data_IF_115082967490
#
_entry.id   IF_115082967490
#
_cell.length_a   1.000
_cell.length_b   1.000
_cell.length_c   1.000
_cell.angle_alpha   90.00
_cell.angle_beta   90.00
_cell.angle_gamma   90.00
#
_symmetry.space_group_name_H-M   'P 1'
#
loop_
_entity.id
_entity.type
_entity.pdbx_description
1 polymer ?
2 polymer ?
3 non-polymer ?
4 water ?
#
loop_
_entity_poly.entity_id
_entity_poly.type
_entity_poly.pdbx_seq_one_letter_code
_entity_poly.pdbx_strand_id
2 'polydeoxyribonucleotide' '(DT)(DC)(DA)(DA)(DG)(DG)(DG)(DT)(DC)(DC)(DT)(DA)(DG)(DG)(DA)(DC)(DC)(DC)' ?
#
# COMPACT_ATOMS: atom_id res chain seq x y z
N UNK A 26 26.66 -0.70 1.96
CA UNK A 26 25.47 -0.76 2.86
C UNK A 26 24.43 0.34 2.56
N UNK A 27 24.84 1.42 1.89
CA UNK A 27 23.84 2.29 1.31
C UNK A 27 23.20 1.59 0.11
N UNK A 28 21.94 1.94 -0.15
CA UNK A 28 21.09 1.27 -1.11
C UNK A 28 20.42 2.31 -2.00
N UNK A 29 19.79 1.84 -3.08
CA UNK A 29 18.82 2.63 -3.82
C UNK A 29 17.53 1.82 -3.86
N UNK A 30 16.45 2.40 -3.32
CA UNK A 30 15.12 1.82 -3.35
C UNK A 30 14.21 2.83 -4.06
N UNK A 31 13.23 2.34 -4.81
CA UNK A 31 12.20 3.19 -5.38
C UNK A 31 10.85 2.71 -4.86
N UNK A 32 9.89 3.63 -4.76
CA UNK A 32 8.58 3.35 -4.19
C UNK A 32 7.51 3.92 -5.11
N UNK A 33 6.74 3.03 -5.75
CA UNK A 33 5.82 3.37 -6.83
C UNK A 33 4.40 3.31 -6.29
N UNK A 34 3.61 4.35 -6.60
CA UNK A 34 2.32 4.59 -5.94
C UNK A 34 1.29 5.01 -6.97
N UNK A 35 0.29 4.14 -7.17
CA UNK A 35 -0.75 4.37 -8.17
C UNK A 35 -1.69 5.48 -7.70
N UNK A 36 -2.10 6.34 -8.64
CA UNK A 36 -2.87 7.54 -8.29
C UNK A 36 -4.37 7.27 -8.27
N UNK A 37 -5.04 7.78 -7.23
CA UNK A 37 -6.45 7.53 -6.95
C UNK A 37 -6.83 6.14 -7.48
N UNK A 38 -6.12 5.12 -7.01
CA UNK A 38 -5.95 3.91 -7.81
C UNK A 38 -7.29 3.34 -8.29
N UNK A 39 -8.17 2.97 -7.35
CA UNK A 39 -9.43 2.36 -7.77
C UNK A 39 -10.10 3.18 -8.87
N UNK A 40 -10.05 4.52 -8.75
CA UNK A 40 -10.69 5.38 -9.74
C UNK A 40 -9.92 5.37 -11.07
N UNK A 41 -8.58 5.33 -11.01
CA UNK A 41 -7.81 5.33 -12.24
C UNK A 41 -8.00 4.03 -13.01
N UNK A 42 -8.23 2.93 -12.30
CA UNK A 42 -8.68 1.70 -12.95
C UNK A 42 -10.00 1.94 -13.66
N UNK A 43 -10.92 2.66 -13.01
CA UNK A 43 -12.24 2.90 -13.58
C UNK A 43 -12.15 3.73 -14.86
N UNK A 44 -11.27 4.73 -14.89
CA UNK A 44 -11.12 5.55 -16.10
C UNK A 44 -10.49 4.77 -17.25
N UNK A 45 -10.04 3.54 -17.00
CA UNK A 45 -9.60 2.64 -18.06
C UNK A 45 -10.59 1.50 -18.28
N UNK A 46 -11.29 1.05 -17.23
CA UNK A 46 -12.46 0.19 -17.38
C UNK A 46 -13.65 0.92 -17.98
N UNK A 47 -13.59 2.26 -18.08
CA UNK A 47 -14.58 3.01 -18.84
C UNK A 47 -14.03 4.38 -19.26
N UNK A 48 -13.59 4.52 -20.51
CA UNK A 48 -13.06 5.80 -20.97
C UNK A 48 -13.97 7.01 -20.79
N UNK A 49 -15.29 6.83 -20.74
CA UNK A 49 -16.20 7.98 -20.62
C UNK A 49 -16.08 8.68 -19.27
N UNK A 50 -15.40 8.07 -18.28
CA UNK A 50 -15.16 8.69 -16.99
C UNK A 50 -13.99 9.68 -17.02
N UNK A 51 -13.38 9.94 -18.17
CA UNK A 51 -12.30 10.90 -18.24
C UNK A 51 -12.81 12.33 -18.10
N UNK A 52 -12.02 13.16 -17.40
CA UNK A 52 -12.33 14.56 -17.10
C UNK A 52 -13.68 14.73 -16.43
N UNK A 53 -14.23 13.66 -15.82
CA UNK A 53 -15.41 13.72 -14.97
C UNK A 53 -15.01 13.64 -13.50
N UNK A 54 -15.72 14.32 -12.58
CA UNK A 54 -15.42 14.14 -11.15
C UNK A 54 -15.91 12.79 -10.63
N UNK A 55 -15.00 11.82 -10.57
CA UNK A 55 -15.32 10.44 -10.24
C UNK A 55 -15.01 10.13 -8.79
N UNK A 56 -15.99 9.54 -8.09
CA UNK A 56 -15.76 8.91 -6.81
C UNK A 56 -16.11 7.44 -6.91
N UNK A 57 -15.49 6.64 -6.04
CA UNK A 57 -15.76 5.21 -5.95
C UNK A 57 -16.46 4.93 -4.63
N UNK A 58 -17.55 4.18 -4.70
CA UNK A 58 -18.59 4.12 -3.68
C UNK A 58 -18.53 2.78 -2.97
N UNK A 59 -18.31 2.81 -1.65
CA UNK A 59 -18.29 1.63 -0.80
C UNK A 59 -19.22 1.86 0.39
N UNK A 60 -20.31 1.10 0.43
CA UNK A 60 -21.44 1.37 1.33
C UNK A 60 -21.84 2.84 1.22
N UNK A 61 -21.79 3.61 2.30
CA UNK A 61 -22.23 5.01 2.23
C UNK A 61 -21.06 5.95 2.46
N UNK A 62 -19.97 5.69 1.74
CA UNK A 62 -18.71 6.39 1.89
C UNK A 62 -17.96 6.30 0.56
N UNK A 63 -17.22 7.36 0.25
CA UNK A 63 -16.43 7.42 -0.97
C UNK A 63 -15.01 6.97 -0.62
N UNK A 64 -14.59 5.83 -1.18
CA UNK A 64 -13.32 5.23 -0.79
C UNK A 64 -12.15 5.92 -1.47
N UNK A 65 -12.31 6.44 -2.69
CA UNK A 65 -11.31 7.31 -3.29
C UNK A 65 -11.88 7.94 -4.55
N UNK A 66 -11.22 9.00 -5.00
CA UNK A 66 -11.76 9.95 -5.96
C UNK A 66 -10.66 10.38 -6.91
N UNK A 67 -11.02 10.60 -8.17
CA UNK A 67 -10.04 11.07 -9.14
C UNK A 67 -9.87 12.58 -9.00
N UNK A 68 -8.78 13.09 -9.58
CA UNK A 68 -8.36 14.46 -9.28
C UNK A 68 -9.29 15.54 -9.81
N UNK A 69 -10.29 15.22 -10.63
CA UNK A 69 -11.37 16.18 -10.86
C UNK A 69 -12.27 16.26 -9.63
N UNK A 70 -12.63 15.10 -9.07
CA UNK A 70 -13.52 15.08 -7.91
C UNK A 70 -12.88 15.70 -6.67
N UNK A 71 -11.56 15.58 -6.51
CA UNK A 71 -10.95 16.06 -5.27
C UNK A 71 -10.88 17.58 -5.20
N UNK A 72 -10.89 18.28 -6.34
CA UNK A 72 -10.88 19.74 -6.32
C UNK A 72 -12.28 20.35 -6.35
N UNK A 73 -13.33 19.54 -6.51
CA UNK A 73 -14.70 19.99 -6.30
C UNK A 73 -15.18 19.80 -4.86
N UNK A 74 -14.30 19.38 -3.96
CA UNK A 74 -14.63 19.30 -2.55
C UNK A 74 -14.98 17.92 -2.02
N UNK A 75 -14.84 16.88 -2.81
CA UNK A 75 -15.03 15.51 -2.31
C UNK A 75 -13.72 15.02 -1.71
N UNK A 76 -13.81 14.35 -0.56
CA UNK A 76 -12.66 13.96 0.24
C UNK A 76 -12.67 12.44 0.46
N UNK A 77 -11.47 11.85 0.53
CA UNK A 77 -11.35 10.40 0.71
C UNK A 77 -11.82 10.01 2.11
N UNK A 78 -12.87 9.19 2.18
CA UNK A 78 -13.47 8.68 3.42
C UNK A 78 -14.35 9.72 4.13
N UNK A 79 -14.79 10.76 3.42
CA UNK A 79 -15.86 11.63 3.89
C UNK A 79 -17.19 11.08 3.38
N UNK A 80 -18.20 11.08 4.26
CA UNK A 80 -19.48 10.45 3.95
C UNK A 80 -19.95 10.82 2.55
N UNK A 81 -20.74 9.92 1.93
CA UNK A 81 -21.27 10.20 0.59
C UNK A 81 -22.44 11.13 0.65
N UNK A 82 -22.83 11.58 1.86
CA UNK A 82 -23.70 12.74 1.99
C UNK A 82 -22.93 13.97 1.52
N UNK A 83 -21.93 14.38 2.32
CA UNK A 83 -21.14 15.57 2.01
C UNK A 83 -20.34 15.40 0.72
N UNK A 84 -20.12 14.18 0.26
CA UNK A 84 -19.57 13.99 -1.08
C UNK A 84 -20.52 14.57 -2.12
N UNK A 85 -21.83 14.39 -1.92
CA UNK A 85 -22.83 14.94 -2.82
C UNK A 85 -23.34 16.32 -2.39
N UNK A 86 -22.82 16.90 -1.31
CA UNK A 86 -23.20 18.25 -0.89
C UNK A 86 -22.07 19.27 -1.08
N UNK A 87 -20.80 18.87 -0.92
CA UNK A 87 -19.71 19.66 -1.48
C UNK A 87 -19.63 19.51 -2.99
N UNK A 88 -20.16 18.41 -3.54
CA UNK A 88 -20.13 18.16 -4.98
C UNK A 88 -21.35 17.35 -5.37
N UNK A 89 -22.55 17.95 -5.32
CA UNK A 89 -23.73 17.27 -5.91
C UNK A 89 -23.56 16.97 -7.38
N UNK A 90 -22.54 17.54 -8.05
CA UNK A 90 -22.21 17.19 -9.43
C UNK A 90 -21.11 16.14 -9.52
N UNK A 91 -21.07 15.19 -8.58
CA UNK A 91 -20.13 14.06 -8.61
C UNK A 91 -20.75 12.84 -9.26
N UNK A 92 -19.93 12.11 -10.04
CA UNK A 92 -20.29 10.80 -10.59
C UNK A 92 -19.64 9.71 -9.72
N UNK A 93 -20.32 8.57 -9.60
CA UNK A 93 -19.93 7.51 -8.69
C UNK A 93 -19.95 6.15 -9.40
N UNK A 94 -19.04 5.26 -8.99
CA UNK A 94 -19.13 3.84 -9.34
C UNK A 94 -18.81 2.99 -8.12
N UNK A 95 -19.26 1.74 -8.16
CA UNK A 95 -19.20 0.85 -7.02
C UNK A 95 -17.78 0.34 -6.78
N UNK A 96 -17.43 0.18 -5.51
CA UNK A 96 -16.12 -0.34 -5.13
C UNK A 96 -16.21 -1.50 -4.15
N UNK A 97 -17.40 -2.08 -4.01
CA UNK A 97 -17.63 -3.15 -3.04
C UNK A 97 -17.16 -4.50 -3.56
N UNK A 98 -16.92 -4.63 -4.86
CA UNK A 98 -16.09 -5.69 -5.41
C UNK A 98 -14.74 -5.11 -5.82
N UNK A 99 -13.66 -5.83 -5.54
CA UNK A 99 -12.31 -5.35 -5.77
C UNK A 99 -11.69 -5.86 -7.07
N UNK A 100 -12.26 -6.90 -7.68
CA UNK A 100 -11.58 -7.69 -8.70
C UNK A 100 -10.74 -6.86 -9.67
N UNK A 101 -11.37 -5.93 -10.41
CA UNK A 101 -10.63 -5.17 -11.40
C UNK A 101 -9.44 -4.43 -10.79
N UNK A 102 -9.59 -3.92 -9.55
CA UNK A 102 -8.48 -3.22 -8.93
C UNK A 102 -7.32 -4.18 -8.65
N UNK A 103 -7.64 -5.39 -8.20
CA UNK A 103 -6.62 -6.36 -7.82
C UNK A 103 -5.86 -6.86 -9.04
N UNK A 104 -6.57 -7.31 -10.09
CA UNK A 104 -5.91 -7.71 -11.32
C UNK A 104 -4.94 -6.62 -11.78
N UNK A 105 -5.44 -5.39 -11.90
CA UNK A 105 -4.63 -4.27 -12.36
C UNK A 105 -3.49 -3.97 -11.41
N UNK A 106 -3.63 -4.34 -10.14
CA UNK A 106 -2.53 -4.18 -9.19
C UNK A 106 -1.37 -5.12 -9.52
N UNK A 107 -1.68 -6.39 -9.78
CA UNK A 107 -0.63 -7.38 -9.98
C UNK A 107 0.07 -7.21 -11.32
N UNK A 108 -0.62 -6.64 -12.33
CA UNK A 108 0.09 -6.28 -13.55
C UNK A 108 1.12 -5.19 -13.28
N UNK A 109 0.90 -4.37 -12.24
CA UNK A 109 1.89 -3.36 -11.85
C UNK A 109 3.13 -4.04 -11.27
N UNK A 110 2.94 -4.85 -10.23
CA UNK A 110 4.03 -5.62 -9.65
C UNK A 110 4.76 -6.42 -10.74
N UNK A 111 4.00 -7.24 -11.49
CA UNK A 111 4.59 -7.99 -12.59
C UNK A 111 5.47 -7.10 -13.46
N UNK A 112 4.97 -5.94 -13.85
CA UNK A 112 5.74 -5.05 -14.71
C UNK A 112 7.02 -4.61 -14.02
N UNK A 113 6.95 -4.27 -12.73
CA UNK A 113 8.17 -3.85 -12.04
C UNK A 113 9.13 -5.02 -11.80
N UNK A 114 8.62 -6.24 -11.65
CA UNK A 114 9.52 -7.39 -11.52
C UNK A 114 10.30 -7.63 -12.80
N UNK A 115 9.74 -7.23 -13.95
CA UNK A 115 10.47 -7.29 -15.21
C UNK A 115 11.74 -6.45 -15.16
N UNK A 116 11.80 -5.46 -14.29
CA UNK A 116 13.01 -4.66 -14.09
C UNK A 116 13.95 -5.27 -13.07
N UNK A 117 13.42 -5.93 -12.03
CA UNK A 117 14.21 -6.57 -10.99
C UNK A 117 13.35 -7.65 -10.38
N UNK A 118 13.91 -8.82 -10.02
CA UNK A 118 13.05 -9.89 -9.48
C UNK A 118 12.49 -9.60 -8.09
N UNK A 119 13.12 -8.72 -7.32
CA UNK A 119 12.77 -8.50 -5.92
C UNK A 119 11.89 -7.26 -5.83
N UNK A 120 10.58 -7.46 -5.74
CA UNK A 120 9.60 -6.40 -5.57
C UNK A 120 8.77 -6.71 -4.33
N UNK A 121 8.55 -5.68 -3.50
CA UNK A 121 7.71 -5.80 -2.30
C UNK A 121 6.45 -4.98 -2.49
N UNK A 122 5.29 -5.66 -2.43
CA UNK A 122 4.00 -4.99 -2.53
C UNK A 122 3.64 -4.37 -1.18
N UNK A 123 2.62 -3.50 -1.21
CA UNK A 123 2.13 -2.85 0.02
C UNK A 123 0.73 -2.31 -0.31
N UNK A 124 -0.31 -3.02 0.16
CA UNK A 124 -1.66 -2.75 -0.28
C UNK A 124 -1.80 -2.89 -1.78
N UNK A 125 -2.98 -2.59 -2.34
CA UNK A 125 -3.13 -2.73 -3.78
C UNK A 125 -2.37 -1.67 -4.60
N UNK A 126 -1.99 -0.51 -4.03
CA UNK A 126 -1.50 0.57 -4.88
C UNK A 126 -0.12 1.11 -4.51
N UNK A 127 0.71 0.36 -3.80
CA UNK A 127 2.11 0.72 -3.68
C UNK A 127 3.01 -0.49 -3.88
N UNK A 128 4.26 -0.20 -4.25
CA UNK A 128 5.29 -1.22 -4.41
C UNK A 128 6.64 -0.59 -4.12
N UNK A 129 7.58 -1.41 -3.65
CA UNK A 129 8.98 -1.05 -3.60
C UNK A 129 9.75 -1.94 -4.55
N UNK A 130 10.90 -1.45 -5.01
CA UNK A 130 11.87 -2.27 -5.73
C UNK A 130 13.25 -1.89 -5.23
N UNK A 131 14.08 -2.90 -4.98
CA UNK A 131 15.49 -2.65 -4.75
C UNK A 131 16.18 -2.53 -6.10
N UNK A 132 16.81 -1.38 -6.34
CA UNK A 132 17.47 -1.09 -7.61
C UNK A 132 18.98 -1.22 -7.52
N UNK A 133 19.50 -1.80 -6.43
CA UNK A 133 20.93 -1.74 -6.16
C UNK A 133 21.75 -2.72 -7.00
N UNK A 134 21.15 -3.78 -7.56
CA UNK A 134 21.88 -4.52 -8.56
C UNK A 134 21.84 -3.79 -9.90
N UNK A 135 20.67 -3.21 -10.20
CA UNK A 135 20.42 -2.59 -11.50
C UNK A 135 21.05 -1.21 -11.60
N UNK A 136 21.22 -0.51 -10.48
CA UNK A 136 22.04 0.69 -10.47
C UNK A 136 23.52 0.34 -10.63
N UNK A 137 23.95 -0.76 -10.02
CA UNK A 137 25.33 -1.22 -10.12
C UNK A 137 25.63 -1.94 -11.44
N UNK A 138 24.60 -2.33 -12.20
CA UNK A 138 24.81 -2.66 -13.60
C UNK A 138 24.95 -1.38 -14.43
N UNK A 139 23.99 -0.46 -14.29
CA UNK A 139 23.93 0.70 -15.18
C UNK A 139 25.13 1.62 -14.99
N UNK A 140 25.77 1.64 -13.82
CA UNK A 140 26.97 2.45 -13.67
C UNK A 140 28.19 1.80 -14.33
N UNK A 141 28.11 0.51 -14.67
CA UNK A 141 29.16 -0.21 -15.40
C UNK A 141 28.75 -0.47 -16.85
N UNK A 142 27.75 0.25 -17.37
CA UNK A 142 27.58 0.43 -18.81
C UNK A 142 27.69 1.91 -19.18
N UNK A 143 28.51 2.66 -18.44
CA UNK A 143 28.75 4.07 -18.71
C UNK A 143 30.25 4.29 -18.87
N UNK A 144 30.65 4.85 -20.01
CA UNK A 144 31.96 5.47 -20.13
C UNK A 144 31.82 6.90 -19.60
N UNK A 145 32.86 7.72 -19.78
CA UNK A 145 32.95 8.96 -19.01
C UNK A 145 31.77 9.88 -19.28
N UNK A 146 31.42 10.10 -20.55
CA UNK A 146 30.45 11.15 -20.87
C UNK A 146 29.01 10.73 -20.60
N UNK A 147 28.72 9.42 -20.60
CA UNK A 147 27.42 8.97 -20.08
C UNK A 147 27.31 9.26 -18.59
N UNK A 148 28.42 9.17 -17.85
CA UNK A 148 28.39 9.55 -16.45
C UNK A 148 28.18 11.06 -16.30
N UNK A 149 28.75 11.86 -17.20
CA UNK A 149 28.53 13.30 -17.11
C UNK A 149 27.09 13.70 -17.45
N UNK A 150 26.29 12.78 -17.99
CA UNK A 150 24.89 13.04 -18.28
C UNK A 150 23.95 12.56 -17.18
N UNK A 151 24.49 12.05 -16.07
CA UNK A 151 23.67 11.47 -15.00
C UNK A 151 22.90 12.57 -14.27
N UNK A 152 21.72 12.90 -14.82
CA UNK A 152 20.83 13.90 -14.27
C UNK A 152 19.75 13.26 -13.40
N UNK A 153 19.03 14.13 -12.68
CA UNK A 153 17.78 13.74 -12.04
C UNK A 153 16.69 13.59 -13.07
N UNK A 154 15.81 12.62 -12.86
CA UNK A 154 14.47 12.61 -13.46
C UNK A 154 13.47 13.00 -12.38
N UNK A 155 12.53 13.87 -12.74
CA UNK A 155 11.54 14.33 -11.77
C UNK A 155 12.05 15.50 -10.94
N UNK A 156 11.58 15.57 -9.69
CA UNK A 156 11.99 16.60 -8.75
C UNK A 156 13.02 16.04 -7.77
N UNK A 157 13.80 16.95 -7.20
CA UNK A 157 14.61 16.68 -6.00
C UNK A 157 13.87 17.25 -4.80
N UNK A 158 13.94 16.55 -3.67
CA UNK A 158 13.29 17.02 -2.46
C UNK A 158 14.10 18.15 -1.82
N UNK A 159 13.38 19.04 -1.12
CA UNK A 159 13.94 20.25 -0.54
C UNK A 159 14.89 20.91 -1.54
N UNK A 160 14.54 20.82 -2.83
CA UNK A 160 15.24 21.49 -3.92
C UNK A 160 16.75 21.47 -3.73
N UNK A 161 17.29 20.33 -3.31
CA UNK A 161 18.69 20.24 -2.97
C UNK A 161 19.58 20.16 -4.20
N UNK A 162 20.68 20.90 -4.16
CA UNK A 162 21.72 20.76 -5.17
C UNK A 162 22.34 19.37 -5.13
N UNK A 163 22.81 18.89 -6.27
CA UNK A 163 23.44 17.59 -6.40
C UNK A 163 24.92 17.81 -6.60
N UNK A 164 25.73 17.37 -5.65
CA UNK A 164 27.17 17.23 -5.86
C UNK A 164 27.38 15.95 -6.64
N UNK A 165 27.50 16.06 -7.96
CA UNK A 165 27.69 14.84 -8.74
C UNK A 165 29.06 14.18 -8.48
N UNK A 166 29.81 14.56 -7.44
CA UNK A 166 30.99 13.82 -7.02
C UNK A 166 30.73 12.86 -5.88
N UNK A 167 29.59 12.97 -5.19
CA UNK A 167 29.24 12.03 -4.11
C UNK A 167 28.56 10.82 -4.74
N UNK A 168 29.24 9.68 -4.69
CA UNK A 168 28.70 8.46 -5.29
C UNK A 168 27.31 8.14 -4.78
N UNK A 169 26.99 8.50 -3.52
CA UNK A 169 25.62 8.31 -3.04
C UNK A 169 24.65 9.16 -3.85
N UNK A 170 25.05 10.39 -4.20
CA UNK A 170 24.26 11.22 -5.10
C UNK A 170 24.19 10.59 -6.48
N UNK A 171 25.35 10.18 -7.02
CA UNK A 171 25.39 9.56 -8.36
C UNK A 171 24.38 8.42 -8.44
N UNK A 172 24.45 7.49 -7.49
CA UNK A 172 23.57 6.33 -7.51
C UNK A 172 22.10 6.74 -7.38
N UNK A 173 21.81 7.73 -6.52
CA UNK A 173 20.43 8.17 -6.31
C UNK A 173 19.91 9.09 -7.42
N UNK A 174 20.65 9.30 -8.51
CA UNK A 174 20.07 9.78 -9.76
C UNK A 174 19.92 8.66 -10.79
N UNK A 175 20.88 7.74 -10.86
CA UNK A 175 20.73 6.55 -11.70
C UNK A 175 19.43 5.82 -11.35
N UNK A 176 19.10 5.76 -10.05
CA UNK A 176 17.86 5.13 -9.66
C UNK A 176 16.63 5.92 -10.06
N UNK A 177 16.75 7.25 -10.13
CA UNK A 177 15.60 8.08 -10.48
C UNK A 177 15.27 7.99 -11.96
N UNK A 178 16.27 7.78 -12.82
CA UNK A 178 15.99 7.53 -14.23
C UNK A 178 15.34 6.17 -14.43
N UNK A 179 15.82 5.16 -13.69
CA UNK A 179 15.14 3.87 -13.64
C UNK A 179 13.70 4.06 -13.18
N UNK A 180 13.47 4.95 -12.22
CA UNK A 180 12.13 5.20 -11.73
C UNK A 180 11.24 5.78 -12.81
N UNK A 181 11.81 6.65 -13.67
CA UNK A 181 11.03 7.19 -14.79
C UNK A 181 10.50 6.07 -15.68
N UNK A 182 11.37 5.13 -16.06
CA UNK A 182 10.97 4.05 -16.93
C UNK A 182 9.84 3.23 -16.31
N UNK A 183 9.98 2.86 -15.04
CA UNK A 183 8.91 2.14 -14.37
C UNK A 183 7.58 2.89 -14.50
N UNK A 184 7.61 4.22 -14.38
CA UNK A 184 6.38 4.99 -14.46
C UNK A 184 5.87 5.10 -15.90
N UNK A 185 6.76 5.42 -16.85
CA UNK A 185 6.33 5.48 -18.25
C UNK A 185 5.97 4.10 -18.78
N UNK A 186 6.75 3.08 -18.40
CA UNK A 186 6.38 1.71 -18.75
C UNK A 186 5.01 1.36 -18.19
N UNK A 187 4.71 1.78 -16.95
CA UNK A 187 3.37 1.61 -16.42
C UNK A 187 2.34 2.31 -17.29
N UNK A 188 2.67 3.51 -17.78
CA UNK A 188 1.75 4.27 -18.62
C UNK A 188 1.64 3.64 -20.01
N UNK A 189 2.75 3.61 -20.76
CA UNK A 189 2.72 3.10 -22.13
C UNK A 189 2.20 1.67 -22.17
N UNK A 190 2.48 0.86 -21.14
CA UNK A 190 2.00 -0.52 -21.13
C UNK A 190 0.67 -0.67 -20.39
N UNK A 191 0.60 -0.26 -19.12
CA UNK A 191 -0.60 -0.52 -18.33
C UNK A 191 -1.59 0.63 -18.35
N UNK A 192 -1.17 1.85 -18.63
CA UNK A 192 -2.06 2.99 -18.62
C UNK A 192 -2.22 3.68 -17.29
N UNK A 193 -1.45 3.30 -16.28
CA UNK A 193 -1.53 3.93 -14.96
C UNK A 193 -0.52 5.06 -14.83
N UNK A 194 -1.00 6.21 -14.37
CA UNK A 194 -0.14 7.26 -13.84
C UNK A 194 0.08 7.01 -12.35
N UNK A 195 1.26 7.37 -11.87
CA UNK A 195 1.60 7.12 -10.48
C UNK A 195 2.89 7.83 -10.10
N UNK A 196 3.03 8.05 -8.81
CA UNK A 196 4.19 8.72 -8.24
C UNK A 196 5.27 7.71 -7.85
N UNK A 197 6.52 8.16 -7.91
CA UNK A 197 7.66 7.36 -7.47
C UNK A 197 8.55 8.20 -6.54
N UNK A 198 9.09 7.55 -5.52
CA UNK A 198 10.02 8.17 -4.60
C UNK A 198 11.22 7.30 -4.34
N UNK A 199 12.41 7.80 -4.63
CA UNK A 199 13.66 7.05 -4.49
C UNK A 199 14.42 7.59 -3.29
N UNK A 200 14.97 6.68 -2.49
CA UNK A 200 15.70 7.04 -1.28
C UNK A 200 16.39 5.78 -0.75
N UNK A 201 17.33 6.00 0.19
CA UNK A 201 18.26 4.94 0.62
C UNK A 201 17.60 3.84 1.46
N UNK A 202 16.31 3.91 1.76
CA UNK A 202 15.62 2.79 2.41
C UNK A 202 14.13 2.91 2.15
N UNK A 203 13.40 1.85 2.54
CA UNK A 203 11.97 1.81 2.25
C UNK A 203 11.21 2.97 2.90
N UNK A 204 11.70 3.47 4.03
CA UNK A 204 10.95 4.50 4.76
C UNK A 204 11.02 5.84 4.06
N UNK A 205 12.23 6.39 3.87
CA UNK A 205 12.36 7.69 3.22
C UNK A 205 11.89 7.65 1.78
N UNK A 206 11.98 6.49 1.12
CA UNK A 206 11.41 6.35 -0.21
C UNK A 206 9.90 6.49 -0.16
N UNK A 207 9.26 5.94 0.87
CA UNK A 207 7.79 6.01 0.95
C UNK A 207 7.32 7.42 1.28
N UNK A 208 8.07 8.17 2.10
CA UNK A 208 7.64 9.51 2.45
C UNK A 208 7.94 10.52 1.35
N UNK A 209 8.98 10.31 0.55
CA UNK A 209 9.33 11.28 -0.49
C UNK A 209 8.45 11.12 -1.72
N UNK A 210 7.90 9.93 -1.96
CA UNK A 210 7.09 9.71 -3.15
C UNK A 210 5.83 10.57 -3.16
N UNK A 211 5.28 10.88 -1.99
CA UNK A 211 4.04 11.64 -1.92
C UNK A 211 4.20 13.14 -2.01
N UNK A 212 5.44 13.64 -2.02
CA UNK A 212 5.69 15.07 -1.91
C UNK A 212 5.04 15.83 -3.06
N UNK A 213 5.42 15.51 -4.28
CA UNK A 213 4.86 16.18 -5.46
C UNK A 213 3.71 15.32 -5.97
N UNK A 214 2.50 15.70 -5.51
CA UNK A 214 1.34 14.83 -5.35
C UNK A 214 0.66 14.39 -6.64
N UNK A 215 0.67 15.17 -7.72
CA UNK A 215 0.00 14.69 -8.93
C UNK A 215 0.94 14.03 -9.94
N UNK A 216 0.95 12.70 -9.94
CA UNK A 216 1.57 11.86 -10.96
C UNK A 216 3.10 11.84 -10.99
N UNK A 217 3.76 12.71 -10.24
CA UNK A 217 5.18 12.95 -10.43
C UNK A 217 6.05 12.13 -9.47
N UNK A 218 7.37 12.25 -9.63
CA UNK A 218 8.35 11.54 -8.80
C UNK A 218 9.35 12.52 -8.20
N UNK A 219 9.85 12.15 -7.02
CA UNK A 219 10.72 12.96 -6.18
C UNK A 219 11.79 12.04 -5.59
N UNK A 220 13.04 12.49 -5.53
CA UNK A 220 14.13 11.68 -4.98
C UNK A 220 14.73 12.40 -3.78
N UNK A 221 14.89 11.66 -2.68
CA UNK A 221 15.50 12.18 -1.46
C UNK A 221 16.99 11.86 -1.47
N UNK A 222 17.81 12.87 -1.75
CA UNK A 222 19.25 12.72 -1.56
C UNK A 222 19.58 12.77 -0.07
N UNK A 223 20.75 12.28 0.33
CA UNK A 223 20.97 12.02 1.76
C UNK A 223 20.82 13.22 2.68
N UNK A 224 21.30 14.41 2.32
CA UNK A 224 21.25 15.52 3.26
C UNK A 224 19.83 16.04 3.49
N UNK A 225 18.88 15.68 2.61
CA UNK A 225 17.50 16.13 2.77
C UNK A 225 16.76 15.37 3.86
N UNK A 226 17.33 14.29 4.38
CA UNK A 226 16.62 13.35 5.24
C UNK A 226 15.80 14.02 6.35
N UNK A 227 16.46 14.71 7.29
CA UNK A 227 15.73 15.26 8.42
C UNK A 227 14.62 16.20 7.97
N UNK A 228 14.80 16.89 6.84
CA UNK A 228 13.80 17.81 6.33
C UNK A 228 12.50 17.12 5.95
N UNK A 229 12.50 15.79 5.85
CA UNK A 229 11.32 15.02 5.47
C UNK A 229 10.64 14.35 6.67
N UNK A 230 11.39 14.04 7.74
CA UNK A 230 10.74 13.48 8.92
C UNK A 230 10.13 14.57 9.78
N UNK A 231 10.81 15.71 9.94
CA UNK A 231 10.24 16.79 10.74
C UNK A 231 9.14 17.55 10.01
N UNK A 232 8.98 17.33 8.70
CA UNK A 232 7.85 17.89 7.97
C UNK A 232 6.53 17.20 8.31
N UNK A 233 6.54 16.13 9.10
CA UNK A 233 5.30 15.44 9.46
C UNK A 233 4.61 16.16 10.62
N UNK A 234 3.28 16.07 10.62
CA UNK A 234 2.45 16.80 11.58
C UNK A 234 1.84 15.91 12.65
N UNK A 235 2.24 14.64 12.72
CA UNK A 235 2.05 13.83 13.91
C UNK A 235 2.68 12.46 13.68
N UNK A 236 3.24 11.85 14.73
CA UNK A 236 3.95 10.59 14.58
C UNK A 236 3.09 9.47 14.01
N UNK A 237 1.77 9.64 13.91
CA UNK A 237 0.96 8.69 13.17
C UNK A 237 1.27 8.69 11.68
N UNK A 238 1.81 9.81 11.16
CA UNK A 238 2.19 9.86 9.76
C UNK A 238 3.46 9.06 9.46
N UNK A 239 4.18 8.62 10.48
CA UNK A 239 5.37 7.78 10.25
C UNK A 239 4.92 6.41 9.77
N UNK A 240 5.48 5.89 8.66
CA UNK A 240 5.15 4.51 8.25
C UNK A 240 5.47 3.48 9.30
N UNK A 241 4.43 2.85 9.88
CA UNK A 241 4.60 1.80 10.88
C UNK A 241 4.14 2.22 12.27
N UNK A 242 4.16 3.52 12.58
CA UNK A 242 3.58 3.99 13.84
C UNK A 242 2.07 4.14 13.61
N UNK A 243 1.29 3.26 14.20
CA UNK A 243 -0.10 3.07 13.87
C UNK A 243 -1.04 3.68 14.89
N UNK A 244 -2.21 3.05 15.03
CA UNK A 244 -3.26 3.59 15.90
C UNK A 244 -2.93 3.33 17.38
N UNK A 245 -2.59 2.10 17.74
CA UNK A 245 -2.26 1.82 19.14
C UNK A 245 -0.93 2.46 19.53
N UNK A 246 0.10 2.33 18.68
CA UNK A 246 1.40 2.89 19.04
C UNK A 246 1.36 4.42 19.14
N UNK A 247 0.39 5.07 18.49
CA UNK A 247 0.21 6.50 18.71
C UNK A 247 -0.42 6.78 20.07
N UNK A 248 -1.44 6.00 20.47
CA UNK A 248 -2.07 6.19 21.76
C UNK A 248 -1.04 6.15 22.88
N UNK A 249 -0.30 5.04 22.99
CA UNK A 249 0.73 4.93 24.01
C UNK A 249 1.65 6.16 23.97
N UNK A 250 2.22 6.43 22.80
CA UNK A 250 3.17 7.52 22.67
C UNK A 250 2.56 8.85 23.10
N UNK A 251 1.30 9.08 22.77
CA UNK A 251 0.67 10.36 23.07
C UNK A 251 0.39 10.51 24.56
N UNK A 252 0.27 9.40 25.28
CA UNK A 252 0.12 9.40 26.73
C UNK A 252 1.47 9.44 27.46
N UNK A 253 2.57 9.68 26.76
CA UNK A 253 3.88 9.90 27.38
C UNK A 253 4.40 11.31 27.18
N UNK A 254 3.66 12.17 26.48
CA UNK A 254 4.20 13.43 26.03
C UNK A 254 5.02 13.31 24.78
N UNK A 255 4.58 12.49 23.83
CA UNK A 255 5.24 12.32 22.53
C UNK A 255 4.19 12.62 21.46
N UNK A 256 4.33 13.76 20.81
CA UNK A 256 3.44 14.18 19.72
C UNK A 256 4.20 14.47 18.44
N UNK A 257 5.30 15.20 18.53
CA UNK A 257 6.13 15.53 17.39
C UNK A 257 7.12 14.42 17.10
N UNK A 258 7.58 14.37 15.85
CA UNK A 258 8.58 13.38 15.46
C UNK A 258 9.85 13.58 16.27
N UNK A 259 10.16 14.81 16.69
CA UNK A 259 11.39 15.04 17.43
C UNK A 259 11.23 14.68 18.90
N UNK A 260 10.04 14.82 19.47
CA UNK A 260 9.74 14.19 20.76
C UNK A 260 10.17 12.74 20.73
N UNK A 261 9.68 11.98 19.74
CA UNK A 261 9.97 10.56 19.66
C UNK A 261 11.46 10.29 19.44
N UNK A 262 12.16 11.19 18.74
CA UNK A 262 13.60 11.00 18.55
C UNK A 262 14.33 11.16 19.87
N UNK A 263 14.06 12.25 20.59
CA UNK A 263 14.84 12.63 21.76
C UNK A 263 14.39 11.92 23.04
N UNK A 264 13.17 11.36 23.05
CA UNK A 264 12.67 10.67 24.22
C UNK A 264 13.64 9.59 24.68
N UNK A 265 13.57 9.27 25.98
CA UNK A 265 14.47 8.29 26.60
C UNK A 265 14.33 6.93 25.94
N UNK A 266 15.42 6.32 25.43
CA UNK A 266 15.29 4.97 24.88
C UNK A 266 14.79 3.92 25.86
N UNK A 267 15.24 3.96 27.12
CA UNK A 267 14.79 2.93 28.06
C UNK A 267 13.31 3.08 28.38
N UNK A 268 12.85 4.31 28.66
CA UNK A 268 11.44 4.46 29.01
C UNK A 268 10.56 4.04 27.84
N UNK A 269 11.02 4.28 26.61
CA UNK A 269 10.31 3.76 25.45
C UNK A 269 10.39 2.24 25.41
N UNK A 270 11.54 1.65 25.78
CA UNK A 270 11.61 0.19 25.82
C UNK A 270 10.51 -0.40 26.69
N UNK A 271 10.21 0.22 27.82
CA UNK A 271 9.43 -0.44 28.87
C UNK A 271 7.97 0.02 28.95
N UNK A 272 7.54 0.96 28.12
CA UNK A 272 6.11 1.18 27.91
C UNK A 272 5.64 0.56 26.60
N UNK A 273 6.49 0.56 25.57
CA UNK A 273 6.14 -0.03 24.28
C UNK A 273 6.78 -1.39 24.02
N UNK A 274 7.78 -1.80 24.79
CA UNK A 274 8.42 -3.09 24.59
C UNK A 274 9.71 -3.00 23.79
N UNK A 275 10.42 -4.14 23.74
CA UNK A 275 11.74 -4.16 23.11
C UNK A 275 11.64 -4.17 21.59
N UNK A 276 10.65 -4.88 21.03
CA UNK A 276 10.57 -4.97 19.57
C UNK A 276 9.99 -3.68 18.97
N UNK A 277 8.95 -3.13 19.58
CA UNK A 277 8.37 -1.89 19.09
C UNK A 277 9.34 -0.73 19.29
N UNK A 278 9.77 -0.49 20.54
CA UNK A 278 10.50 0.74 20.84
C UNK A 278 11.83 0.83 20.08
N UNK A 279 12.53 -0.30 19.91
CA UNK A 279 13.76 -0.27 19.11
C UNK A 279 13.44 0.13 17.68
N UNK A 280 12.39 -0.47 17.13
CA UNK A 280 11.88 -0.26 15.77
C UNK A 280 11.37 1.17 15.56
N UNK A 281 10.32 1.61 16.25
CA UNK A 281 9.71 2.89 15.88
C UNK A 281 10.59 4.08 16.24
N UNK A 282 11.44 4.00 17.27
CA UNK A 282 12.33 5.14 17.51
C UNK A 282 13.37 5.25 16.41
N UNK A 283 13.90 4.10 15.95
CA UNK A 283 14.81 4.09 14.81
C UNK A 283 14.09 4.58 13.54
N UNK A 284 12.77 4.41 13.46
CA UNK A 284 12.01 5.01 12.37
C UNK A 284 12.11 6.53 12.42
N UNK A 285 11.81 7.11 13.59
CA UNK A 285 11.70 8.57 13.71
C UNK A 285 12.94 9.29 13.19
N UNK A 286 14.10 8.64 13.17
CA UNK A 286 15.31 9.25 12.62
C UNK A 286 15.44 9.09 11.12
N UNK A 287 14.52 8.37 10.47
CA UNK A 287 14.64 8.08 9.06
C UNK A 287 15.28 6.75 8.73
N UNK A 288 15.49 5.88 9.72
CA UNK A 288 16.15 4.60 9.54
C UNK A 288 15.13 3.49 9.31
N UNK A 289 15.42 2.62 8.35
CA UNK A 289 14.64 1.40 8.16
C UNK A 289 15.56 0.33 7.59
N UNK A 290 15.87 -0.69 8.39
CA UNK A 290 16.81 -1.73 8.03
C UNK A 290 16.20 -2.85 7.21
N UNK A 291 14.87 -2.93 7.12
CA UNK A 291 14.25 -4.12 6.56
C UNK A 291 14.49 -4.19 5.05
N UNK A 292 14.77 -5.40 4.51
CA UNK A 292 15.02 -5.52 3.08
C UNK A 292 13.74 -5.40 2.25
N UNK A 293 13.88 -5.45 0.94
CA UNK A 293 12.73 -5.53 0.03
C UNK A 293 12.26 -6.99 -0.02
N UNK A 294 11.05 -7.23 0.46
CA UNK A 294 10.49 -8.58 0.54
C UNK A 294 9.84 -8.92 -0.80
N UNK A 295 10.39 -9.93 -1.49
CA UNK A 295 9.74 -10.45 -2.70
C UNK A 295 8.41 -11.09 -2.33
N UNK A 296 7.34 -10.30 -2.37
CA UNK A 296 6.04 -10.78 -1.91
C UNK A 296 5.64 -12.09 -2.58
N UNK A 297 5.92 -12.22 -3.87
CA UNK A 297 5.51 -13.38 -4.62
C UNK A 297 4.00 -13.53 -4.64
N UNK A 298 3.52 -14.78 -4.74
CA UNK A 298 2.08 -15.00 -4.69
C UNK A 298 1.51 -14.67 -3.32
N UNK A 299 0.24 -14.27 -3.26
CA UNK A 299 -0.34 -13.89 -1.96
C UNK A 299 -0.43 -15.05 -0.97
N UNK A 300 -0.46 -14.66 0.32
CA UNK A 300 -0.62 -15.59 1.42
C UNK A 300 -2.07 -16.03 1.61
N UNK A 301 -3.03 -15.14 1.32
CA UNK A 301 -4.42 -15.38 1.67
C UNK A 301 -5.35 -14.68 0.70
N UNK A 302 -6.58 -15.20 0.62
CA UNK A 302 -7.68 -14.61 -0.13
C UNK A 302 -8.91 -14.63 0.78
N UNK A 303 -9.53 -13.47 1.00
CA UNK A 303 -10.57 -13.33 2.00
C UNK A 303 -11.60 -12.31 1.52
N UNK A 304 -12.75 -12.28 2.21
CA UNK A 304 -13.80 -11.31 1.89
C UNK A 304 -14.64 -10.97 3.11
N UNK A 305 -15.27 -9.78 3.05
CA UNK A 305 -15.85 -9.06 4.18
C UNK A 305 -17.25 -8.60 3.84
N UNK A 306 -18.15 -8.59 4.84
CA UNK A 306 -19.48 -7.99 4.68
C UNK A 306 -19.83 -7.20 5.93
N UNK A 307 -19.76 -5.88 5.83
CA UNK A 307 -20.17 -5.00 6.92
C UNK A 307 -21.69 -4.83 6.92
N UNK A 308 -22.25 -4.64 8.11
CA UNK A 308 -23.68 -4.41 8.23
C UNK A 308 -23.99 -3.69 9.53
N UNK A 309 -25.12 -2.99 9.53
CA UNK A 309 -25.57 -2.16 10.66
C UNK A 309 -26.29 -3.12 11.58
N UNK A 310 -25.54 -3.73 12.49
CA UNK A 310 -26.02 -4.83 13.34
C UNK A 310 -27.25 -5.47 12.70
N UNK A 311 -27.12 -5.86 11.43
CA UNK A 311 -28.20 -6.55 10.74
C UNK A 311 -28.19 -8.04 11.10
N UNK A 312 -27.08 -8.72 10.84
CA UNK A 312 -26.99 -10.13 11.23
C UNK A 312 -27.07 -10.21 12.74
N UNK A 313 -28.21 -10.71 13.22
CA UNK A 313 -28.52 -10.85 14.63
C UNK A 313 -29.13 -12.23 14.87
N UNK A 314 -29.03 -13.11 13.88
CA UNK A 314 -29.71 -14.40 13.81
C UNK A 314 -28.79 -15.29 12.99
N UNK A 315 -29.13 -16.58 12.93
CA UNK A 315 -28.35 -17.54 12.17
C UNK A 315 -28.50 -17.30 10.67
N UNK A 316 -29.12 -16.15 10.30
CA UNK A 316 -28.89 -15.67 8.92
C UNK A 316 -27.47 -15.09 8.74
N UNK A 317 -26.60 -15.24 9.76
CA UNK A 317 -25.16 -15.26 9.49
C UNK A 317 -24.87 -16.20 8.33
N UNK A 318 -25.60 -17.32 8.27
CA UNK A 318 -25.48 -18.28 7.19
C UNK A 318 -25.42 -17.61 5.82
N UNK A 319 -26.40 -16.75 5.52
CA UNK A 319 -26.52 -16.22 4.16
C UNK A 319 -25.23 -15.55 3.73
N UNK A 320 -24.71 -14.64 4.55
CA UNK A 320 -23.50 -13.90 4.20
C UNK A 320 -22.30 -14.85 4.12
N UNK A 321 -22.26 -15.88 4.95
CA UNK A 321 -21.21 -16.89 4.84
C UNK A 321 -21.32 -17.60 3.49
N UNK A 322 -22.54 -17.98 3.10
CA UNK A 322 -22.74 -18.59 1.79
C UNK A 322 -22.40 -17.61 0.68
N UNK A 323 -22.81 -16.35 0.83
CA UNK A 323 -22.63 -15.35 -0.20
C UNK A 323 -21.16 -14.97 -0.36
N UNK A 324 -20.42 -14.88 0.74
CA UNK A 324 -19.00 -14.60 0.68
C UNK A 324 -18.21 -15.77 0.11
N UNK A 325 -18.71 -17.01 0.28
CA UNK A 325 -17.99 -18.16 -0.25
C UNK A 325 -18.20 -18.38 -1.74
N UNK A 326 -19.20 -17.75 -2.35
CA UNK A 326 -19.35 -17.87 -3.80
C UNK A 326 -18.21 -17.16 -4.52
N UNK A 327 -17.98 -15.89 -4.19
CA UNK A 327 -16.85 -15.17 -4.76
C UNK A 327 -15.53 -15.84 -4.40
N UNK A 328 -15.36 -16.24 -3.12
CA UNK A 328 -14.10 -16.86 -2.73
C UNK A 328 -13.80 -18.11 -3.54
N UNK A 329 -14.82 -18.91 -3.88
CA UNK A 329 -14.55 -20.03 -4.79
C UNK A 329 -14.45 -19.59 -6.24
N UNK A 330 -14.93 -18.39 -6.56
CA UNK A 330 -14.59 -17.76 -7.84
C UNK A 330 -13.18 -17.18 -7.82
N UNK A 331 -12.48 -17.26 -6.69
CA UNK A 331 -11.13 -16.73 -6.56
C UNK A 331 -10.10 -17.79 -6.24
N UNK A 332 -10.36 -18.68 -5.26
CA UNK A 332 -9.35 -19.64 -4.84
C UNK A 332 -9.29 -20.84 -5.78
N UNK A 333 -9.69 -20.66 -7.03
CA UNK A 333 -9.33 -21.57 -8.10
C UNK A 333 -8.30 -20.95 -9.05
N UNK A 334 -7.83 -19.74 -8.75
CA UNK A 334 -6.95 -18.99 -9.64
C UNK A 334 -5.48 -19.28 -9.31
N UNK A 335 -4.59 -18.61 -10.02
CA UNK A 335 -3.15 -18.65 -9.81
C UNK A 335 -2.55 -20.00 -9.46
N UNK A 336 -3.20 -21.10 -9.86
CA UNK A 336 -2.58 -22.41 -9.84
C UNK A 336 -2.33 -23.02 -8.47
N UNK A 337 -2.94 -22.49 -7.42
CA UNK A 337 -2.71 -22.94 -6.05
C UNK A 337 -4.06 -23.14 -5.37
N UNK A 338 -4.05 -23.75 -4.18
CA UNK A 338 -5.31 -23.97 -3.49
C UNK A 338 -5.11 -24.05 -1.99
N UNK A 339 -6.14 -23.72 -1.20
CA UNK A 339 -5.96 -23.50 0.23
C UNK A 339 -6.04 -24.77 1.05
N UNK A 340 -5.44 -24.72 2.25
CA UNK A 340 -5.50 -25.84 3.18
C UNK A 340 -6.20 -25.52 4.51
N UNK A 341 -6.33 -24.25 4.88
CA UNK A 341 -7.01 -23.83 6.11
C UNK A 341 -8.14 -22.87 5.78
N UNK A 342 -9.15 -22.80 6.64
CA UNK A 342 -10.26 -21.85 6.49
C UNK A 342 -10.47 -21.12 7.81
N UNK A 343 -10.69 -19.80 7.71
CA UNK A 343 -10.85 -18.90 8.86
C UNK A 343 -12.10 -18.05 8.67
N UNK A 344 -12.94 -17.98 9.72
CA UNK A 344 -14.12 -17.11 9.74
C UNK A 344 -13.90 -16.01 10.77
N UNK A 345 -13.93 -14.76 10.31
CA UNK A 345 -13.67 -13.59 11.14
C UNK A 345 -14.98 -12.82 11.33
N UNK A 346 -15.13 -12.19 12.49
CA UNK A 346 -16.34 -11.43 12.81
C UNK A 346 -16.01 -10.21 13.66
N UNK A 347 -17.01 -9.35 13.83
CA UNK A 347 -17.12 -8.44 14.99
C UNK A 347 -18.61 -8.44 15.32
N UNK A 348 -18.99 -9.15 16.38
CA UNK A 348 -20.36 -9.59 16.62
C UNK A 348 -21.46 -8.58 16.30
N UNK A 357 -11.17 -8.27 17.09
CA UNK A 357 -12.08 -9.17 16.33
C UNK A 357 -11.99 -10.57 16.93
N UNK A 358 -12.86 -11.49 16.52
CA UNK A 358 -12.60 -12.91 16.72
C UNK A 358 -12.41 -13.61 15.38
N UNK A 359 -11.69 -14.72 15.45
CA UNK A 359 -11.52 -15.65 14.35
C UNK A 359 -11.52 -17.06 14.92
N UNK A 360 -12.06 -18.00 14.15
CA UNK A 360 -11.79 -19.41 14.35
C UNK A 360 -11.31 -19.96 13.01
N UNK A 361 -10.29 -20.80 13.03
CA UNK A 361 -9.85 -21.47 11.82
C UNK A 361 -9.67 -22.95 12.10
N UNK A 362 -9.56 -23.71 11.02
CA UNK A 362 -9.19 -25.13 11.08
C UNK A 362 -8.79 -25.56 9.69
N UNK A 363 -8.08 -26.68 9.55
CA UNK A 363 -7.72 -27.18 8.22
C UNK A 363 -8.93 -27.67 7.45
N UNK A 364 -8.96 -27.34 6.16
CA UNK A 364 -10.00 -27.84 5.25
C UNK A 364 -9.78 -29.34 5.10
N UNK A 365 -10.76 -30.19 5.44
CA UNK A 365 -10.58 -31.63 5.19
C UNK A 365 -10.12 -31.90 3.76
N UNK A 366 -9.03 -32.67 3.64
CA UNK A 366 -8.27 -32.72 2.39
C UNK A 366 -9.12 -33.15 1.20
N UNK A 367 -10.18 -33.92 1.41
CA UNK A 367 -11.02 -34.33 0.29
C UNK A 367 -11.76 -33.17 -0.35
N UNK A 368 -11.88 -32.03 0.35
CA UNK A 368 -12.52 -30.86 -0.23
C UNK A 368 -11.57 -30.01 -1.06
N UNK A 369 -10.26 -30.28 -0.97
CA UNK A 369 -9.27 -29.34 -1.50
C UNK A 369 -9.02 -29.56 -2.99
N UNK A 370 -8.94 -30.82 -3.44
CA UNK A 370 -8.75 -31.06 -4.87
C UNK A 370 -9.91 -30.47 -5.66
N UNK A 380 -18.04 -25.66 -1.93
CA UNK A 380 -19.35 -25.13 -1.45
C UNK A 380 -20.01 -26.10 -0.46
N UNK A 381 -21.29 -25.83 -0.18
CA UNK A 381 -22.17 -26.36 0.86
C UNK A 381 -21.57 -27.19 1.98
N UNK A 382 -20.92 -28.34 1.78
CA UNK A 382 -20.20 -28.94 2.93
C UNK A 382 -19.22 -27.96 3.58
N UNK A 383 -18.59 -27.10 2.78
CA UNK A 383 -17.83 -25.98 3.33
C UNK A 383 -18.68 -25.14 4.27
N UNK A 384 -19.89 -24.76 3.83
CA UNK A 384 -20.70 -23.81 4.57
C UNK A 384 -20.91 -24.29 5.99
N UNK A 385 -21.17 -25.59 6.17
CA UNK A 385 -21.35 -26.13 7.51
C UNK A 385 -20.06 -26.10 8.32
N UNK A 386 -18.90 -26.15 7.67
CA UNK A 386 -17.65 -25.95 8.40
C UNK A 386 -17.58 -24.53 8.93
N UNK A 387 -17.93 -23.54 8.11
CA UNK A 387 -17.89 -22.15 8.55
C UNK A 387 -18.95 -21.86 9.61
N UNK A 388 -20.03 -22.64 9.66
CA UNK A 388 -20.97 -22.50 10.76
C UNK A 388 -20.51 -23.24 12.01
N UNK A 389 -19.68 -24.28 11.89
CA UNK A 389 -19.05 -24.83 13.08
C UNK A 389 -18.11 -23.81 13.71
N UNK A 390 -17.47 -22.99 12.87
CA UNK A 390 -16.63 -21.90 13.38
C UNK A 390 -17.48 -20.79 13.99
N UNK A 391 -18.59 -20.41 13.33
CA UNK A 391 -19.46 -19.39 13.93
C UNK A 391 -20.05 -19.88 15.24
N UNK A 392 -20.71 -21.04 15.23
CA UNK A 392 -21.31 -21.53 16.48
C UNK A 392 -20.29 -21.63 17.61
N UNK A 393 -18.99 -21.57 17.28
CA UNK A 393 -17.91 -21.58 18.25
C UNK A 393 -17.54 -20.18 18.70
N UNK A 394 -18.51 -19.27 18.69
CA UNK A 394 -18.34 -17.85 18.97
C UNK A 394 -19.69 -17.28 19.37
N UNK A 404 -21.81 -7.18 13.53
CA UNK A 404 -21.75 -6.13 12.46
C UNK A 404 -20.70 -6.42 11.38
N UNK A 405 -20.11 -7.62 11.41
CA UNK A 405 -19.18 -8.04 10.37
C UNK A 405 -19.10 -9.57 10.33
N UNK A 406 -18.98 -10.12 9.13
CA UNK A 406 -18.63 -11.52 8.92
C UNK A 406 -17.69 -11.62 7.74
N UNK A 407 -16.63 -12.41 7.88
CA UNK A 407 -15.62 -12.58 6.85
C UNK A 407 -15.18 -14.03 6.76
N UNK A 408 -14.97 -14.51 5.53
CA UNK A 408 -14.40 -15.82 5.27
C UNK A 408 -13.01 -15.62 4.65
N UNK A 409 -12.06 -16.45 5.07
CA UNK A 409 -10.66 -16.29 4.69
C UNK A 409 -10.06 -17.65 4.36
N UNK A 410 -9.42 -17.74 3.20
CA UNK A 410 -8.73 -18.95 2.75
C UNK A 410 -7.24 -18.67 2.65
N UNK A 411 -6.44 -19.34 3.48
CA UNK A 411 -4.99 -19.21 3.40
C UNK A 411 -4.37 -20.57 3.73
N UNK A 412 -3.05 -20.56 3.94
CA UNK A 412 -2.23 -21.77 3.92
C UNK A 412 -2.31 -22.45 2.55
N UNK A 413 -1.98 -21.65 1.54
CA UNK A 413 -2.04 -22.11 0.15
C UNK A 413 -0.81 -22.95 -0.19
N UNK A 414 -1.04 -24.04 -0.90
CA UNK A 414 0.03 -24.94 -1.35
C UNK A 414 -0.27 -25.36 -2.79
#
# INVERSE_FOLDING_TARGET
MELADVGAAASSQGVHDQVLPTPNASSRVIVHVDLDCFYAQVEMISNPELKDKPLGVQQKYLVVTCNYEARKLGVKKLMNVRDAKEKCPQLVLVNGEDLTRYREMSYKVTELLEEFSPVVERLGFDENFVDLTEMVEKRLQQLQSDELSAVTVSGHVYNNQSINLLDVLHIRLLVGSQIAAEMREAMYNQLGLTGCAGVASNKLLAKLVSGVFKPNQQTVLLPESCQHLIHSLNHIKEIPGIGYKTAKCLEALGINSVRDLQTFSPKILEKELGISVAQRIQKLSFGEDNSPVILSGPPQSFSEEDSFKKCSSEVEAKNKIEELLASLLNRVCQDGRKPHTVRLIIRRYSSEKHYGRESRQCPIPSHVIQKLGTGNYDVMTPMVDILMKLFRNMVNVKMPFHLTLLSVCFCNLKALNTAK
#
